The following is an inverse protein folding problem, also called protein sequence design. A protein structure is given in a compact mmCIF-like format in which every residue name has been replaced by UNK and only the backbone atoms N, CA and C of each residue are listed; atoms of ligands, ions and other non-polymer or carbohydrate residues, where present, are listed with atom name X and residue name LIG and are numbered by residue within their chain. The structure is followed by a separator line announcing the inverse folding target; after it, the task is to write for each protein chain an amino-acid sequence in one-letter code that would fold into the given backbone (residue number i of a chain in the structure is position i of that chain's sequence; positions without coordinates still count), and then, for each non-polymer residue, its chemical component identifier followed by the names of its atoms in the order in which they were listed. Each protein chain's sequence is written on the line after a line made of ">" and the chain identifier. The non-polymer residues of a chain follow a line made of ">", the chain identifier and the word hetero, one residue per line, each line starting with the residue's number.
data_IF_616992939225
#
_entry.id   IF_616992939225
#
_cell.length_a   1.000
_cell.length_b   1.000
_cell.length_c   1.000
_cell.angle_alpha   90.00
_cell.angle_beta   90.00
_cell.angle_gamma   90.00
#
_symmetry.space_group_name_H-M   'P 1'
#
loop_
_entity.id
_entity.type
_entity.pdbx_description
1 polymer ?
#
# COMPACT_ATOMS: atom_id res chain seq x y z
N UNK A 1 16.04 11.10 -11.31
CA UNK A 1 16.08 10.52 -12.75
C UNK A 1 14.95 8.91 -12.25
N UNK A 2 15.43 8.28 -11.49
CA UNK A 2 14.67 6.86 -11.18
C UNK A 2 13.24 6.75 -10.83
N UNK A 3 12.54 7.89 -10.42
CA UNK A 3 11.37 7.65 -10.46
C UNK A 3 10.33 8.00 -11.73
N UNK A 4 11.24 8.72 -12.48
CA UNK A 4 10.58 9.07 -14.20
C UNK A 4 10.18 7.82 -15.21
N UNK A 5 11.96 7.20 -15.01
CA UNK A 5 12.30 5.89 -15.36
C UNK A 5 10.91 4.91 -15.03
N UNK A 6 10.88 4.38 -13.62
CA UNK A 6 9.43 3.90 -13.29
C UNK A 6 8.31 4.34 -13.92
N UNK A 7 8.02 5.33 -13.66
CA UNK A 7 6.85 5.97 -13.94
C UNK A 7 6.49 5.69 -16.04
N UNK A 8 7.27 5.87 -16.97
CA UNK A 8 7.44 5.58 -18.05
C UNK A 8 7.24 3.91 -18.30
N UNK A 9 8.34 2.89 -17.11
CA UNK A 9 7.95 1.86 -17.50
C UNK A 9 6.59 1.47 -16.95
N UNK A 10 5.88 1.78 -15.69
CA UNK A 10 4.46 1.34 -15.56
C UNK A 10 3.39 1.82 -17.16
N UNK A 11 3.68 2.74 -17.77
CA UNK A 11 2.58 3.13 -18.59
C UNK A 11 3.20 2.51 -19.55
N UNK A 12 4.15 2.64 -20.05
CA UNK A 12 4.35 1.50 -21.43
C UNK A 12 3.69 -0.06 -21.26
N UNK A 13 4.16 -0.62 -19.99
CA UNK A 13 3.80 -1.93 -19.74
C UNK A 13 2.43 -2.03 -19.64
N UNK A 14 1.58 -1.00 -19.31
CA UNK A 14 -0.04 -1.43 -18.72
C UNK A 14 -0.71 -1.21 -20.46
N UNK A 15 0.30 -0.34 -21.30
CA UNK A 15 -0.32 -0.18 -22.97
C UNK A 15 0.39 -1.49 -23.71
N UNK A 16 1.15 -2.25 -23.44
CA UNK A 16 1.42 -3.56 -24.12
C UNK A 16 0.43 -4.49 -23.32
N UNK A 17 -0.04 -4.24 -21.84
CA UNK A 17 -0.50 -5.38 -21.84
C UNK A 17 -1.63 -5.29 -22.22
N UNK A 18 -2.44 -4.14 -22.04
CA UNK A 18 -3.77 -3.69 -22.80
C UNK A 18 -3.89 -3.95 -24.59
N UNK A 19 -3.07 -3.52 -24.88
CA UNK A 19 -2.50 -4.22 -26.39
C UNK A 19 -2.81 -5.45 -26.83
N UNK A 20 -2.17 -6.31 -25.99
CA UNK A 20 -1.95 -7.80 -25.74
C UNK A 20 -3.18 -8.58 -26.07
N UNK A 21 -4.20 -7.92 -24.59
CA UNK A 21 -5.76 -8.44 -24.59
C UNK A 21 -6.49 -7.64 -25.86
N UNK A 22 -6.33 -6.40 -26.23
CA UNK A 22 -6.82 -6.02 -27.32
C UNK A 22 -6.74 -7.08 -28.43
N UNK A 23 -5.31 -7.44 -29.13
CA UNK A 23 -5.33 -8.35 -30.35
C UNK A 23 -6.00 -10.03 -29.93
N UNK A 24 -5.48 -10.47 -28.79
CA UNK A 24 -6.44 -11.84 -27.90
C UNK A 24 -7.62 -11.27 -28.10
N UNK A 25 -8.61 -10.91 -27.91
CA UNK A 25 -9.83 -10.42 -27.76
C UNK A 25 -10.38 -10.61 -29.43
N UNK A 26 -9.51 -9.99 -30.22
CA UNK A 26 -9.90 -9.62 -32.07
C UNK A 26 -9.74 -10.94 -32.27
N UNK A 27 -8.71 -11.88 -32.14
CA UNK A 27 -8.18 -13.36 -32.33
C UNK A 27 -9.65 -14.46 -31.95
N UNK A 28 -10.03 -14.26 -30.87
CA UNK A 28 -10.94 -14.88 -30.21
C UNK A 28 -12.17 -14.73 -30.86
N UNK A 29 -12.93 -13.40 -31.25
CA UNK A 29 -14.18 -13.38 -32.09
C UNK A 29 -13.93 -13.73 -33.19
N UNK A 30 -12.75 -13.54 -33.82
CA UNK A 30 -11.77 -13.85 -35.56
C UNK A 30 -12.45 -15.18 -35.66
N UNK A 31 -12.15 -16.31 -35.08
CA UNK A 31 -11.76 -17.91 -34.97
C UNK A 31 -12.65 -18.63 -34.70
N UNK A 32 -13.91 -17.91 -34.34
CA UNK A 32 -15.11 -18.18 -33.90
C UNK A 32 -15.24 -19.56 -33.06
N UNK A 33 -14.34 -19.75 -32.64
CA UNK A 33 -13.75 -20.89 -32.16
C UNK A 33 -13.65 -20.67 -30.42
N UNK A 34 -14.56 -21.46 -29.49
CA UNK A 34 -14.28 -20.63 -28.14
C UNK A 34 -13.40 -21.31 -27.39
N UNK A 35 -12.42 -20.38 -27.42
CA UNK A 35 -10.67 -21.07 -26.57
C UNK A 35 -10.72 -20.61 -24.79
N UNK A 36 -11.46 -21.55 -24.17
CA UNK A 36 -11.57 -21.29 -22.70
C UNK A 36 -10.62 -20.64 -22.01
N UNK A 37 -9.35 -21.01 -22.56
CA UNK A 37 -7.52 -20.84 -22.19
C UNK A 37 -7.63 -19.53 -22.21
N UNK A 38 -7.64 -18.95 -23.80
CA UNK A 38 -7.73 -17.19 -24.11
C UNK A 38 -8.31 -16.58 -23.35
N UNK A 39 -9.68 -17.04 -22.77
CA UNK A 39 -10.60 -15.96 -22.05
C UNK A 39 -9.85 -15.66 -21.00
N UNK A 40 -9.28 -17.02 -20.42
CA UNK A 40 -8.65 -17.08 -19.09
C UNK A 40 -7.42 -16.17 -19.04
N UNK A 41 -6.74 -16.33 -19.70
CA UNK A 41 -5.55 -15.62 -19.63
C UNK A 41 -5.83 -14.02 -20.18
N UNK A 42 -6.61 -13.71 -20.74
CA UNK A 42 -7.10 -12.32 -21.02
C UNK A 42 -7.56 -11.49 -19.53
N UNK A 43 -8.91 -12.60 -18.56
CA UNK A 43 -9.03 -12.47 -17.69
C UNK A 43 -7.62 -11.74 -16.46
N UNK A 44 -6.92 -12.64 -16.64
CA UNK A 44 -5.27 -12.50 -15.70
C UNK A 44 -5.29 -11.15 -15.76
N UNK A 45 -4.69 -11.49 -17.22
CA UNK A 45 -3.82 -9.82 -17.77
C UNK A 45 -4.71 -8.85 -16.93
N UNK A 46 -6.38 -8.87 -17.33
CA UNK A 46 -6.86 -7.74 -17.10
C UNK A 46 -6.94 -7.33 -16.16
N UNK A 47 -7.58 -8.31 -15.10
CA UNK A 47 -7.55 -7.76 -13.59
C UNK A 47 -6.27 -7.80 -12.77
N UNK A 48 -5.20 -8.38 -12.73
CA UNK A 48 -4.13 -8.20 -12.29
C UNK A 48 -3.15 -7.09 -12.86
N UNK A 49 -2.91 -6.96 -14.38
CA UNK A 49 -2.04 -5.85 -14.83
C UNK A 49 -2.91 -4.76 -14.91
N UNK A 50 -3.86 -4.73 -16.22
CA UNK A 50 -4.25 -3.82 -16.58
C UNK A 50 -5.17 -2.73 -15.94
N UNK A 51 -6.41 -3.48 -15.24
CA UNK A 51 -7.21 -2.54 -14.32
C UNK A 51 -6.46 -2.09 -12.95
N UNK A 52 -5.24 -2.67 -12.30
CA UNK A 52 -4.61 -2.05 -11.19
C UNK A 52 -3.50 -1.05 -11.71
N UNK A 53 -2.99 -1.27 -13.10
CA UNK A 53 -1.59 -0.44 -13.52
C UNK A 53 -3.24 0.96 -13.51
N UNK A 54 -3.87 1.13 -14.85
CA UNK A 54 -5.17 2.14 -14.68
C UNK A 54 -5.11 2.56 -13.71
N UNK A 55 -5.55 2.43 -12.43
CA UNK A 55 -6.27 2.92 -11.46
C UNK A 55 -5.03 3.49 -10.75
N UNK A 56 -3.85 2.94 -10.73
CA UNK A 56 -2.86 3.88 -10.02
C UNK A 56 -2.58 5.11 -10.83
N UNK A 57 -2.88 4.88 -12.53
CA UNK A 57 -2.55 6.40 -13.51
C UNK A 57 -3.69 7.34 -12.55
N UNK A 58 -4.96 6.59 -12.55
CA UNK A 58 -6.15 7.83 -12.61
C UNK A 58 -5.92 8.35 -11.54
N UNK A 59 -5.47 7.69 -10.17
CA UNK A 59 -5.87 7.80 -8.68
C UNK A 59 -4.84 8.85 -8.28
N UNK A 60 -3.54 8.86 -9.48
CA UNK A 60 -2.65 9.69 -9.72
C UNK A 60 -3.16 11.75 -10.22
N UNK A 61 -4.50 11.58 -10.53
CA UNK A 61 -4.75 12.61 -11.38
C UNK A 61 -5.82 13.22 -10.17
N UNK A 62 -7.32 12.32 -9.86
CA UNK A 62 -8.61 12.76 -8.97
C UNK A 62 -7.28 12.82 -7.72
N UNK A 63 -6.72 12.61 -7.20
CA UNK A 63 -5.63 12.38 -5.44
C UNK A 63 -4.83 13.00 -5.89
N UNK A 64 -5.09 14.45 -5.81
CA UNK A 64 -3.31 15.17 -6.12
C UNK A 64 -2.85 15.23 -4.86
N UNK A 65 -1.26 15.34 -4.65
CA UNK A 65 -0.60 15.44 -3.70
C UNK A 65 -0.55 16.24 -2.22
N UNK A 66 -1.70 17.47 -2.61
CA UNK A 66 -1.83 18.40 -2.01
C UNK A 66 -2.84 18.15 -0.76
N UNK A 67 -3.51 17.35 -1.12
CA UNK A 67 -4.27 16.75 0.35
C UNK A 67 -3.80 15.99 1.22
N UNK A 68 -2.88 16.54 2.19
CA UNK A 68 -2.39 16.04 3.58
C UNK A 68 -3.48 15.59 4.65
N UNK A 69 -4.34 16.09 4.17
CA UNK A 69 -6.08 15.53 5.07
C UNK A 69 -6.30 14.10 4.72
N UNK A 70 -5.54 13.12 4.48
CA UNK A 70 -5.56 11.66 4.42
C UNK A 70 -4.43 11.20 3.51
N UNK A 71 -3.78 9.94 4.17
CA UNK A 71 -2.72 9.04 4.16
C UNK A 71 -3.19 8.52 2.55
N UNK A 72 -1.84 7.55 1.99
CA UNK A 72 -2.33 7.22 0.48
C UNK A 72 -1.69 5.66 0.90
N UNK A 73 -2.22 4.74 0.44
CA UNK A 73 -1.76 3.66 0.15
C UNK A 73 -0.73 3.48 -1.45
N UNK A 74 0.44 2.40 -1.40
CA UNK A 74 1.00 2.01 -2.64
C UNK A 74 0.79 1.78 -3.90
N UNK A 75 -0.86 2.28 -3.69
CA UNK A 75 -1.62 2.32 -5.04
C UNK A 75 -2.28 3.55 -5.26
N UNK A 76 -2.20 4.53 -4.47
CA UNK A 76 -2.44 5.84 -4.21
C UNK A 76 -3.74 6.22 -4.17
N UNK A 77 -4.51 5.32 -3.44
CA UNK A 77 -6.10 5.41 -2.50
C UNK A 77 -6.00 5.97 -1.71
N UNK A 78 -6.43 7.04 -1.34
CA UNK A 78 -6.51 7.75 -0.07
C UNK A 78 -6.76 6.61 0.94
N UNK A 79 -5.96 6.71 2.04
CA UNK A 79 -6.10 5.96 3.49
C UNK A 79 -7.13 6.68 4.48
N UNK A 80 -6.32 6.53 5.73
CA UNK A 80 -6.64 6.82 7.11
C UNK A 80 -6.51 8.43 6.80
N UNK A 81 -7.34 9.42 7.69
CA UNK A 81 -7.27 10.69 7.67
C UNK A 81 -6.11 11.22 8.78
N UNK A 82 -5.37 11.82 8.67
CA UNK A 82 -4.40 12.95 9.55
C UNK A 82 -5.12 13.61 9.94
N UNK A 83 -4.73 13.74 11.29
CA UNK A 83 -5.83 14.37 12.53
C UNK A 83 -4.56 15.17 13.31
N UNK A 84 -3.46 14.88 13.25
CA UNK A 84 -2.32 15.10 14.28
C UNK A 84 -1.30 15.90 14.03
N UNK A 85 -0.60 16.95 14.20
CA UNK A 85 0.33 17.39 14.11
C UNK A 85 1.34 17.96 14.85
N UNK A 86 2.80 16.91 15.21
CA UNK A 86 3.54 17.24 16.30
C UNK A 86 4.67 18.39 15.68
N UNK A 87 5.41 19.02 17.38
CA UNK A 87 6.44 19.58 16.66
C UNK A 87 6.93 19.06 17.66
N UNK A 88 8.17 18.62 17.69
CA UNK A 88 9.78 17.97 18.07
C UNK A 88 10.45 17.42 17.57
N UNK A 89 11.28 16.39 18.28
CA UNK A 89 12.02 15.25 17.62
C UNK A 89 11.53 13.98 17.46
N UNK A 90 12.02 13.23 16.63
CA UNK A 90 11.70 12.18 16.61
C UNK A 90 11.80 10.98 17.62
N UNK A 91 12.76 10.87 18.39
CA UNK A 91 13.42 10.77 19.41
C UNK A 91 12.44 11.14 20.44
N UNK A 92 12.02 12.43 20.78
CA UNK A 92 11.42 12.81 22.16
C UNK A 92 9.64 12.11 21.99
N UNK A 93 9.23 12.22 20.37
CA UNK A 93 8.30 11.37 20.22
C UNK A 93 7.97 10.00 20.62
N UNK A 94 8.80 9.33 20.20
CA UNK A 94 9.22 7.74 20.34
C UNK A 94 9.20 7.58 21.94
N UNK A 95 10.22 8.66 22.73
CA UNK A 95 10.13 8.03 24.07
C UNK A 95 8.55 8.51 24.82
N UNK A 96 7.92 9.39 24.77
CA UNK A 96 6.48 9.86 25.11
C UNK A 96 5.72 9.01 24.59
N UNK A 97 5.75 8.17 23.04
CA UNK A 97 4.35 6.79 22.80
C UNK A 97 5.05 5.93 23.76
N UNK A 98 6.46 5.91 24.05
CA UNK A 98 6.19 3.81 24.97
C UNK A 98 5.93 4.15 26.20
N UNK A 99 6.46 5.86 26.69
CA UNK A 99 5.47 5.66 27.95
C UNK A 99 4.31 5.93 27.96
N UNK A 100 3.49 6.32 27.54
CA UNK A 100 2.30 6.26 27.24
C UNK A 100 1.27 4.81 26.99
N UNK A 101 2.21 3.84 27.15
CA UNK A 101 2.14 2.61 26.77
C UNK A 101 1.71 1.65 25.61
N UNK A 102 2.31 2.71 24.49
CA UNK A 102 1.54 2.34 23.13
C UNK A 102 3.96 1.27 22.83
N UNK A 103 3.37 0.45 21.80
CA UNK A 103 4.51 -0.97 21.37
C UNK A 103 4.92 -0.15 19.75
N UNK A 104 6.14 0.12 19.77
CA UNK A 104 6.57 0.15 18.34
C UNK A 104 6.53 -0.62 17.52
N UNK A 105 5.77 -0.40 16.26
CA UNK A 105 5.32 -1.61 15.19
C UNK A 105 6.76 -2.22 14.31
N UNK A 106 7.02 -3.54 14.67
CA UNK A 106 8.46 -3.92 13.96
C UNK A 106 8.33 -3.40 12.23
N UNK A 107 9.80 -3.39 11.94
CA UNK A 107 9.95 -2.51 10.56
C UNK A 107 9.63 -3.68 9.75
N UNK A 108 9.16 -3.68 8.31
CA UNK A 108 8.55 -4.84 7.59
C UNK A 108 9.95 -5.01 6.94
N UNK A 109 10.67 -6.23 7.82
CA UNK A 109 11.23 -7.12 7.36
C UNK A 109 11.23 -8.60 7.05
N UNK A 110 11.74 -9.12 6.03
CA UNK A 110 11.51 -10.46 5.38
C UNK A 110 11.37 -11.57 6.60
N UNK A 111 11.88 -11.53 8.01
CA UNK A 111 11.76 -11.93 9.09
C UNK A 111 10.41 -11.36 10.11
N UNK A 112 10.25 -10.41 9.84
CA UNK A 112 9.10 -9.76 10.81
C UNK A 112 7.90 -9.86 9.77
N UNK A 113 7.91 -10.15 8.58
CA UNK A 113 6.87 -11.04 7.42
C UNK A 113 6.78 -12.41 8.10
N UNK A 114 7.98 -13.17 7.87
CA UNK A 114 7.41 -14.60 7.99
C UNK A 114 6.85 -14.47 9.67
N UNK A 115 6.99 -13.99 10.31
CA UNK A 115 6.68 -14.59 11.72
C UNK A 115 5.74 -13.87 12.07
N UNK A 116 4.70 -12.87 11.48
CA UNK A 116 3.34 -12.69 11.06
C UNK A 116 2.65 -13.86 10.64
N UNK A 117 3.10 -14.40 9.70
CA UNK A 117 2.31 -15.71 9.03
C UNK A 117 2.66 -16.55 9.96
N UNK A 118 3.52 -16.68 10.79
CA UNK A 118 3.31 -18.14 11.70
C UNK A 118 2.39 -17.66 13.21
N UNK A 119 2.56 -16.06 13.21
CA UNK A 119 1.85 -15.89 14.68
C UNK A 119 0.02 -15.90 14.20
N UNK A 120 -0.19 -15.25 12.79
CA UNK A 120 -1.41 -15.89 12.45
C UNK A 120 -2.15 -16.96 12.51
N UNK A 121 -1.61 -17.92 12.07
CA UNK A 121 -1.25 -19.24 11.50
C UNK A 121 -1.73 -19.93 13.22
N UNK A 122 -0.88 -19.90 13.89
CA UNK A 122 -0.92 -20.00 15.29
C UNK A 122 -1.85 -19.26 16.66
N UNK A 123 -2.57 -18.20 15.89
CA UNK A 123 -3.51 -17.09 16.63
C UNK A 123 -2.79 -16.85 17.96
N UNK A 124 -1.93 -16.60 17.81
CA UNK A 124 -0.74 -15.56 18.88
C UNK A 124 -0.84 -14.09 18.58
N UNK A 125 -0.94 -13.58 19.98
CA UNK A 125 -0.72 -12.06 20.35
C UNK A 125 0.29 -11.63 19.32
N UNK A 126 0.32 -11.04 18.33
CA UNK A 126 2.03 -10.22 17.74
C UNK A 126 1.92 -8.57 18.49
N UNK A 127 1.87 -7.92 19.39
CA UNK A 127 2.09 -6.73 19.90
C UNK A 127 2.45 -6.15 18.75
N UNK A 128 3.85 -6.63 17.93
CA UNK A 128 4.45 -5.59 17.36
C UNK A 128 4.17 -5.73 15.75
N UNK A 129 3.36 -5.95 15.75
CA UNK A 129 2.98 -6.75 13.72
C UNK A 129 3.22 -5.60 12.97
N UNK A 130 4.13 -5.85 12.07
CA UNK A 130 4.44 -4.54 10.63
C UNK A 130 3.44 -4.01 9.92
N UNK A 131 3.13 -2.79 10.15
CA UNK A 131 1.98 -1.92 9.68
C UNK A 131 2.57 -1.90 8.37
N UNK A 132 1.32 -2.14 7.17
CA UNK A 132 1.46 -1.74 5.81
C UNK A 132 1.33 -0.07 5.52
N UNK A 133 2.50 -0.28 4.38
CA UNK A 133 3.09 1.34 4.06
C UNK A 133 2.36 1.93 3.55
N UNK A 134 2.11 3.64 4.44
CA UNK A 134 0.91 4.70 4.09
C UNK A 134 1.76 5.53 3.61
N UNK A 135 1.35 6.41 3.11
CA UNK A 135 2.30 7.58 2.58
C UNK A 135 1.73 9.22 2.67
N UNK A 136 2.31 10.24 3.27
CA UNK A 136 2.09 11.82 3.13
C UNK A 136 3.51 12.27 2.53
N UNK A 137 2.81 13.54 2.40
CA UNK A 137 4.12 14.04 1.43
C UNK A 137 4.89 13.22 0.50
N UNK A 138 4.15 12.18 0.23
CA UNK A 138 5.47 11.07 -0.57
C UNK A 138 6.67 10.54 -0.53
N UNK A 139 6.56 10.85 1.34
CA UNK A 139 7.35 9.71 2.14
C UNK A 139 6.38 8.60 2.73
N UNK A 140 6.97 7.25 2.83
CA UNK A 140 6.69 6.12 3.83
C UNK A 140 6.68 6.96 5.15
N UNK A 141 6.03 6.29 6.11
CA UNK A 141 6.26 6.39 7.82
C UNK A 141 7.36 6.29 7.96
N UNK A 142 7.17 7.38 9.05
CA UNK A 142 9.01 7.03 9.96
C UNK A 142 8.75 6.48 11.17
N UNK A 143 7.53 6.71 11.67
CA UNK A 143 7.18 5.92 13.38
C UNK A 143 6.49 5.18 13.02
N UNK A 144 5.87 4.20 13.71
CA UNK A 144 4.71 3.41 13.56
C UNK A 144 4.67 2.70 15.07
N UNK A 145 3.40 3.14 15.97
CA UNK A 145 2.83 2.37 16.74
C UNK A 145 1.42 2.13 17.16
N UNK A 146 1.09 0.46 17.71
CA UNK A 146 0.57 -0.41 17.88
C UNK A 146 0.26 0.29 19.91
N UNK A 147 -1.53 -0.39 20.03
CA UNK A 147 -1.52 -0.58 20.86
C UNK A 147 -2.89 -1.50 20.95
N UNK A 148 -2.74 -2.40 21.72
CA UNK A 148 -4.18 -3.30 21.85
C UNK A 148 -5.00 -3.20 22.78
N UNK A 149 -6.00 -3.21 22.74
CA UNK A 149 -7.36 -2.67 23.38
C UNK A 149 -7.84 -4.26 24.13
N UNK A 150 -7.31 -4.12 25.54
CA UNK A 150 -7.97 -5.20 26.71
C UNK A 150 -7.17 -6.78 26.53
N UNK A 151 -6.36 -7.02 26.18
CA UNK A 151 -5.81 -8.18 25.45
C UNK A 151 -6.12 -9.19 24.24
N UNK A 152 -7.08 -8.33 23.49
CA UNK A 152 -7.51 -8.36 22.29
C UNK A 152 -6.41 -8.38 21.31
N UNK A 153 -5.83 -9.75 20.37
CA UNK A 153 -5.43 -8.88 18.89
C UNK A 153 -5.99 -8.40 18.14
N UNK A 154 -7.06 -8.74 18.31
CA UNK A 154 -8.02 -8.66 16.87
C UNK A 154 -8.61 -6.85 16.88
N UNK A 155 -8.76 -6.27 18.18
CA UNK A 155 -8.57 -4.94 18.28
C UNK A 155 -7.53 -4.14 18.18
N UNK A 156 -6.98 -3.20 17.73
CA UNK A 156 -5.24 -2.84 18.10
C UNK A 156 -6.04 -1.42 17.48
N UNK A 157 -5.65 0.02 17.86
CA UNK A 157 -5.52 1.42 17.87
C UNK A 157 -3.86 1.32 17.34
N UNK A 158 -3.70 2.39 15.60
CA UNK A 158 -2.39 2.30 15.15
C UNK A 158 -2.58 3.68 15.39
N UNK A 159 -1.14 4.34 15.54
CA UNK A 159 -0.87 5.37 15.00
C UNK A 159 0.76 5.72 14.56
N UNK A 160 0.62 6.46 13.30
CA UNK A 160 1.75 6.66 12.62
C UNK A 160 2.35 7.92 12.33
N UNK A 161 3.37 8.36 12.21
CA UNK A 161 4.26 9.75 11.79
C UNK A 161 5.12 10.12 10.82
N UNK A 162 5.00 10.90 10.24
CA UNK A 162 5.73 11.17 8.89
C UNK A 162 7.12 12.54 9.57
N UNK A 163 7.70 12.98 8.99
CA UNK A 163 8.64 13.73 8.90
C UNK A 163 7.49 15.28 7.50
N UNK A 164 7.05 16.26 8.36
CA UNK A 164 6.72 17.37 7.56
C UNK A 164 8.11 17.70 7.23
N UNK A 165 7.45 18.02 5.77
CA UNK A 165 8.93 18.35 4.33
C UNK A 165 8.78 20.53 4.81
N UNK A 166 10.14 21.11 5.31
CA UNK A 166 10.14 22.64 5.18
C UNK A 166 9.31 23.31 4.11
N UNK A 167 8.12 23.85 4.53
CA UNK A 167 7.38 24.85 3.84
C UNK A 167 8.07 25.99 3.10
#
# INVERSE_FOLDING_TARGET
>A
MVLTGQRIFFLVSTLLVGWGVYVLLLKEIDDGGRQPWAFLLIWVLASYILLPGLNRVLTRIYVPNHLFGRTRTVDGLLGDPVNLAVIGSAESLRDTMLTAGWTAADPVTFRSSWHIVEASLLRRSCPSAPVSPLFVFGQRQLLAFEQELSGNPVQRHHVRFWCCPPG
#
